data_IF_941816041570
#
_entry.id   IF_941816041570
#
_cell.length_a   1.000
_cell.length_b   1.000
_cell.length_c   1.000
_cell.angle_alpha   90.00
_cell.angle_beta   90.00
_cell.angle_gamma   90.00
#
_symmetry.space_group_name_H-M   'P 1'
#
loop_
_entity.id
_entity.type
_entity.pdbx_description
1 polymer ?
#
# COMPACT_ATOMS: atom_id res chain seq x y z
N UNK A 1 4.22 -20.42 -7.28
CA UNK A 1 2.92 -20.28 -6.63
C UNK A 1 2.02 -21.32 -6.62
N UNK A 2 1.07 -20.97 -6.59
CA UNK A 2 -0.26 -22.35 -7.12
C UNK A 2 -0.28 -21.96 -8.70
N UNK A 3 -0.47 -23.30 -9.60
CA UNK A 3 -0.13 -23.21 -11.11
C UNK A 3 -1.46 -22.49 -11.85
N UNK A 4 -2.63 -21.85 -10.69
CA UNK A 4 -3.43 -21.45 -11.33
C UNK A 4 -3.54 -19.69 -11.30
N UNK A 5 -2.79 -19.28 -10.08
CA UNK A 5 -1.80 -17.45 -10.20
C UNK A 5 -1.21 -17.59 -11.23
N UNK A 6 -0.39 -18.84 -11.63
CA UNK A 6 0.52 -18.71 -12.72
C UNK A 6 -0.38 -18.23 -14.12
N UNK A 7 -1.16 -19.04 -14.31
CA UNK A 7 -2.02 -19.64 -15.30
C UNK A 7 -2.93 -18.18 -15.67
N UNK A 8 -3.46 -17.85 -14.80
CA UNK A 8 -4.10 -16.27 -14.51
C UNK A 8 -3.30 -15.02 -14.73
N UNK A 9 -1.98 -15.09 -14.68
CA UNK A 9 -1.17 -13.96 -14.80
C UNK A 9 -0.48 -14.29 -15.97
N UNK A 10 -0.51 -15.35 -16.31
CA UNK A 10 0.01 -15.28 -18.03
C UNK A 10 -1.00 -14.87 -19.29
N UNK A 11 -1.85 -15.25 -19.15
CA UNK A 11 -3.07 -14.31 -19.57
C UNK A 11 -2.85 -12.99 -19.65
N UNK A 12 -3.21 -12.31 -18.23
CA UNK A 12 -3.18 -11.06 -17.97
C UNK A 12 -1.68 -10.25 -18.89
N UNK A 13 -1.00 -11.23 -19.02
CA UNK A 13 0.21 -10.60 -19.48
C UNK A 13 0.43 -10.93 -20.78
N UNK A 14 -0.23 -11.84 -21.30
CA UNK A 14 -0.35 -11.80 -23.19
C UNK A 14 -1.27 -10.51 -23.63
N UNK A 15 -2.32 -10.44 -22.77
CA UNK A 15 -3.39 -9.03 -23.07
C UNK A 15 -2.44 -7.64 -22.90
N UNK A 16 -1.59 -7.57 -21.72
CA UNK A 16 -0.53 -6.74 -21.99
C UNK A 16 -0.07 -6.14 -22.77
N UNK A 17 0.83 -7.23 -23.24
CA UNK A 17 1.76 -7.23 -24.34
C UNK A 17 1.65 -7.10 -25.73
N UNK A 18 -0.15 -7.57 -26.16
CA UNK A 18 -0.88 -7.61 -27.19
C UNK A 18 -1.43 -6.17 -27.06
N UNK A 19 -1.99 -5.18 -26.30
CA UNK A 19 -2.50 -4.35 -25.97
C UNK A 19 -1.07 -2.80 -26.62
N UNK A 20 0.10 -3.14 -25.88
CA UNK A 20 1.09 -2.46 -26.28
C UNK A 20 2.24 -2.08 -27.37
N UNK A 21 1.81 -3.60 -28.50
CA UNK A 21 2.21 -3.86 -29.57
C UNK A 21 3.55 -3.54 -29.96
N UNK A 22 4.15 -4.35 -28.58
CA UNK A 22 5.77 -3.93 -28.95
C UNK A 22 6.23 -4.71 -30.46
N UNK A 23 7.22 -4.34 -30.77
CA UNK A 23 7.71 -4.55 -31.84
C UNK A 23 8.83 -5.43 -31.98
N UNK A 24 8.29 -6.81 -32.73
CA UNK A 24 9.15 -7.87 -32.66
C UNK A 24 9.00 -9.13 -31.63
N UNK A 25 8.12 -8.64 -30.79
CA UNK A 25 7.23 -9.44 -29.63
C UNK A 25 6.54 -10.43 -30.34
N UNK A 26 5.80 -10.34 -31.43
CA UNK A 26 4.28 -11.06 -32.34
C UNK A 26 5.20 -12.34 -32.11
N UNK A 27 5.79 -13.09 -32.15
CA UNK A 27 6.30 -14.61 -31.80
C UNK A 27 6.80 -15.27 -30.67
N UNK A 28 6.46 -14.05 -29.55
CA UNK A 28 6.63 -14.69 -28.22
C UNK A 28 6.54 -15.73 -27.56
N UNK A 29 6.86 -17.24 -27.45
CA UNK A 29 6.55 -18.06 -26.99
C UNK A 29 6.60 -18.20 -25.34
N UNK A 30 5.25 -17.61 -25.17
CA UNK A 30 5.00 -17.28 -23.42
C UNK A 30 5.04 -19.27 -22.80
N UNK A 31 5.52 -18.95 -21.95
CA UNK A 31 5.09 -20.15 -20.67
C UNK A 31 5.66 -20.05 -19.27
N UNK A 32 4.98 -20.51 -18.56
CA UNK A 32 4.57 -20.05 -16.85
C UNK A 32 6.05 -19.76 -16.35
N UNK A 33 6.89 -20.74 -17.11
CA UNK A 33 8.43 -20.52 -16.67
C UNK A 33 8.76 -19.34 -17.06
N UNK A 34 8.66 -18.32 -18.09
CA UNK A 34 9.01 -17.25 -18.56
C UNK A 34 8.32 -16.11 -18.22
N UNK A 35 7.43 -16.25 -17.11
CA UNK A 35 6.79 -14.57 -17.01
C UNK A 35 7.15 -14.16 -16.38
N UNK A 36 7.33 -12.66 -16.24
CA UNK A 36 7.93 -12.14 -14.61
C UNK A 36 7.12 -11.84 -13.72
N UNK A 37 7.66 -12.03 -12.48
CA UNK A 37 7.31 -11.82 -11.15
C UNK A 37 7.11 -10.04 -11.03
N UNK A 38 6.24 -9.39 -11.33
CA UNK A 38 6.01 -8.25 -10.62
C UNK A 38 5.87 -8.27 -9.12
N UNK A 39 5.93 -7.04 -8.27
CA UNK A 39 5.42 -6.82 -6.96
C UNK A 39 5.13 -5.22 -6.85
N UNK A 40 4.14 -4.66 -6.39
CA UNK A 40 4.07 -3.03 -6.49
C UNK A 40 3.91 -2.92 -4.64
N UNK A 41 4.65 -1.93 -4.35
CA UNK A 41 4.46 -0.87 -3.53
C UNK A 41 4.48 0.16 -3.38
N UNK A 42 3.25 0.62 -2.26
CA UNK A 42 3.16 2.50 -1.88
C UNK A 42 3.73 2.81 -0.88
N UNK A 43 4.01 4.01 -1.06
CA UNK A 43 4.71 4.60 0.67
C UNK A 43 3.27 5.07 0.86
N UNK A 44 3.84 5.04 2.24
CA UNK A 44 2.98 6.26 3.47
C UNK A 44 2.45 7.46 3.19
N UNK A 45 1.91 7.61 4.29
CA UNK A 45 1.51 9.17 3.60
C UNK A 45 -0.12 9.54 3.59
N UNK A 46 -0.66 9.05 4.41
CA UNK A 46 -2.36 9.35 4.38
C UNK A 46 -3.10 9.19 3.97
N UNK A 47 -4.11 9.44 3.21
CA UNK A 47 -4.86 10.13 2.05
C UNK A 47 -4.53 10.22 0.86
N UNK A 48 -3.42 10.98 0.87
CA UNK A 48 -2.41 11.39 -0.30
C UNK A 48 -1.63 10.22 -1.14
N UNK A 49 -1.14 9.27 -0.32
CA UNK A 49 -0.48 8.37 -0.64
C UNK A 49 -1.61 7.35 -0.87
N UNK A 50 -2.67 7.15 -0.42
CA UNK A 50 -3.74 6.36 -0.69
C UNK A 50 -4.64 6.49 -1.96
N UNK A 51 -4.53 8.14 -2.32
CA UNK A 51 -5.19 8.22 -3.46
C UNK A 51 -4.10 8.76 -4.75
N UNK A 52 -2.95 8.50 -4.54
CA UNK A 52 -2.45 8.50 -5.91
C UNK A 52 -1.92 6.90 -5.84
N UNK A 53 -1.73 5.84 -5.02
CA UNK A 53 -2.36 4.67 -5.24
C UNK A 53 -2.99 3.84 -5.66
N UNK A 54 -4.49 4.31 -5.45
CA UNK A 54 -5.41 4.54 -6.30
C UNK A 54 -5.51 4.52 -7.69
N UNK A 55 -5.07 5.57 -7.76
CA UNK A 55 -4.75 7.01 -9.34
C UNK A 55 -3.80 5.75 -10.30
N UNK A 56 -2.27 5.43 -9.96
CA UNK A 56 -1.33 5.07 -10.09
C UNK A 56 -1.50 3.62 -10.31
N UNK A 57 -2.63 3.04 -9.80
CA UNK A 57 -3.33 1.70 -9.94
C UNK A 57 -4.50 1.76 -10.39
N UNK A 58 -5.28 2.73 -10.53
CA UNK A 58 -6.36 2.33 -12.01
C UNK A 58 -6.14 2.02 -13.21
N UNK A 59 -5.57 2.55 -13.84
CA UNK A 59 -4.41 2.38 -15.16
C UNK A 59 -4.00 1.17 -16.18
N UNK A 60 -2.69 0.16 -15.13
CA UNK A 60 -2.79 -0.78 -15.77
C UNK A 60 -3.96 -1.87 -15.07
N UNK A 61 -5.00 -1.48 -14.55
CA UNK A 61 -6.61 -2.66 -14.33
C UNK A 61 -7.02 -2.26 -15.52
N UNK A 62 -6.72 -3.27 -16.77
CA UNK A 62 -7.04 -3.19 -17.96
C UNK A 62 -8.90 -3.04 -18.48
N UNK A 63 -9.48 -3.66 -17.17
CA UNK A 63 -11.00 -3.26 -16.98
C UNK A 63 -11.63 -2.46 -17.04
N UNK A 64 -10.46 -0.66 -16.98
CA UNK A 64 -11.17 0.51 -16.82
C UNK A 64 -10.43 0.79 -18.17
N UNK A 65 -11.33 1.77 -19.05
CA UNK A 65 -11.22 2.18 -20.02
C UNK A 65 -10.31 3.33 -20.38
N UNK A 66 -9.74 4.14 -19.26
CA UNK A 66 -8.68 5.01 -19.56
C UNK A 66 -7.15 4.10 -19.04
N UNK A 67 -7.77 2.61 -18.56
CA UNK A 67 -6.40 2.07 -18.20
C UNK A 67 -5.43 1.19 -19.35
N UNK A 68 -5.49 2.12 -20.77
CA UNK A 68 -4.28 1.46 -21.03
C UNK A 68 -2.97 1.58 -20.61
N UNK A 69 -2.55 1.79 -19.03
CA UNK A 69 -1.61 1.73 -18.72
C UNK A 69 -0.53 2.15 -17.31
N UNK A 70 -0.46 1.56 -15.87
CA UNK A 70 -0.54 1.83 -14.55
C UNK A 70 -1.66 1.39 -13.41
N UNK A 71 -0.71 0.27 -12.47
CA UNK A 71 -2.21 -0.83 -11.89
C UNK A 71 -1.24 -1.17 -10.34
N UNK A 72 -2.96 -1.24 -10.10
CA UNK A 72 -2.78 -2.28 -8.44
C UNK A 72 -2.58 -2.36 -7.18
N UNK A 73 -4.03 -1.42 -6.60
CA UNK A 73 -3.90 -1.16 -5.33
C UNK A 73 -4.13 -2.04 -4.40
N UNK A 74 -3.91 -2.84 -3.24
CA UNK A 74 -3.05 -3.59 -2.50
C UNK A 74 -4.81 -3.66 -1.35
N UNK A 75 -4.91 -2.75 -0.52
CA UNK A 75 -5.75 -2.50 0.68
C UNK A 75 -7.21 -2.25 0.54
N UNK A 76 -8.01 -1.72 -0.25
CA UNK A 76 -9.29 -2.00 -0.94
C UNK A 76 -9.59 -2.36 -1.94
N UNK A 77 -8.98 -3.39 -2.41
CA UNK A 77 -9.02 -4.07 -3.81
C UNK A 77 -9.55 -5.27 -2.84
N UNK A 78 -8.66 -6.04 -1.61
CA UNK A 78 -8.89 -6.93 -1.25
C UNK A 78 -10.25 -6.86 0.03
N UNK A 79 -10.80 -5.66 0.42
CA UNK A 79 -12.35 -5.64 0.82
C UNK A 79 -13.16 -5.55 -0.20
N UNK A 80 -12.94 -5.32 -1.43
CA UNK A 80 -14.11 -5.04 -2.31
C UNK A 80 -14.39 -6.00 -3.66
N UNK A 81 -13.36 -7.45 -3.25
CA UNK A 81 -13.52 -8.56 -4.03
C UNK A 81 -12.32 -8.31 -5.57
N UNK A 82 -11.94 -7.46 -5.72
CA UNK A 82 -11.36 -7.21 -6.92
C UNK A 82 -12.17 -6.30 -7.54
N UNK A 83 -12.86 -5.37 -6.98
CA UNK A 83 -13.58 -4.38 -7.97
C UNK A 83 -12.49 -3.49 -8.69
N UNK A 84 -13.46 -2.74 -9.38
CA UNK A 84 -12.50 -2.00 -10.77
C UNK A 84 -12.02 -0.69 -9.50
N UNK A 85 -10.62 -0.35 -10.23
CA UNK A 85 -10.00 0.37 -9.09
C UNK A 85 -10.52 1.97 -8.88
N UNK A 86 -10.82 2.07 -10.46
CA UNK A 86 -11.37 3.86 -10.15
C UNK A 86 -12.37 3.85 -9.62
N UNK A 87 -13.46 3.06 -9.75
CA UNK A 87 -14.77 2.67 -9.10
C UNK A 87 -14.45 2.80 -7.17
N UNK A 88 -13.56 2.08 -6.90
CA UNK A 88 -12.98 2.02 -5.59
C UNK A 88 -12.69 3.42 -4.67
N UNK A 89 -11.84 4.16 -5.89
CA UNK A 89 -11.23 5.41 -5.57
C UNK A 89 -13.14 6.30 -5.27
N UNK A 90 -13.64 6.20 -6.14
CA UNK A 90 -14.91 7.19 -6.15
C UNK A 90 -15.76 6.65 -5.58
N UNK A 91 -16.42 5.47 -5.07
CA UNK A 91 -17.70 5.06 -4.88
C UNK A 91 -17.62 4.19 -3.66
N UNK A 92 -16.50 3.47 -3.35
CA UNK A 92 -16.61 2.55 -2.29
C UNK A 92 -15.78 3.06 -0.78
N UNK A 93 -15.12 4.23 -1.19
CA UNK A 93 -14.01 4.87 0.32
C UNK A 93 -15.09 6.37 0.66
N UNK A 94 -14.78 6.51 1.54
CA UNK A 94 -15.42 8.01 2.28
C UNK A 94 -14.78 9.25 2.44
N UNK A 95 -13.26 8.92 1.47
CA UNK A 95 -12.64 9.86 1.59
C UNK A 95 -12.77 12.00 1.57
N UNK A 96 -14.87 11.52 1.10
CA UNK A 96 -14.84 13.09 1.25
C UNK A 96 -15.50 13.67 2.80
N UNK A 97 -15.22 12.77 3.61
CA UNK A 97 -15.50 12.93 5.24
C UNK A 97 -14.11 13.03 5.94
N UNK A 98 -14.41 14.09 6.79
CA UNK A 98 -12.93 13.69 7.34
C UNK A 98 -12.88 12.46 8.51
N UNK A 99 -11.44 12.03 8.46
CA UNK A 99 -11.42 10.47 9.25
C UNK A 99 -11.41 10.49 10.58
N UNK A 100 -11.13 11.82 11.18
CA UNK A 100 -10.93 11.50 13.01
C UNK A 100 -12.58 11.87 13.32
N UNK A 101 -13.16 12.21 12.60
CA UNK A 101 -14.45 13.00 12.75
C UNK A 101 -15.79 12.31 11.61
N UNK A 102 -16.06 10.88 11.78
CA UNK A 102 -16.53 10.18 10.38
C UNK A 102 -18.41 10.45 10.92
N UNK A 103 -19.20 11.12 9.80
CA UNK A 103 -20.54 11.27 9.32
C UNK A 103 -20.14 12.27 8.75
N UNK A 104 -21.43 12.77 7.71
CA UNK A 104 -21.74 14.40 6.99
C UNK A 104 -22.35 15.01 7.94
N UNK A 105 -23.14 14.67 9.25
CA UNK A 105 -23.20 15.77 10.34
C UNK A 105 -22.85 15.75 11.14
N UNK A 106 -23.48 16.52 12.21
CA UNK A 106 -23.18 16.53 13.68
C UNK A 106 -23.40 15.25 14.90
N UNK A 107 -24.80 15.02 14.03
CA UNK A 107 -25.68 13.89 14.76
C UNK A 107 -25.03 12.41 14.36
N UNK A 108 -25.05 12.28 13.14
CA UNK A 108 -24.16 11.14 12.59
C UNK A 108 -22.63 11.18 13.38
N UNK A 109 -22.29 12.23 13.67
CA UNK A 109 -20.72 11.86 14.12
C UNK A 109 -20.61 11.79 16.00
N UNK A 110 -21.90 12.20 16.13
CA UNK A 110 -21.95 11.84 17.96
C UNK A 110 -22.20 10.15 17.97
N UNK A 111 -23.09 9.88 17.12
CA UNK A 111 -23.78 8.73 16.95
C UNK A 111 -22.64 7.57 16.71
N UNK A 112 -21.66 8.01 15.61
CA UNK A 112 -20.59 6.69 14.70
C UNK A 112 -19.70 7.04 16.19
N UNK A 113 -19.21 8.16 16.65
CA UNK A 113 -18.44 8.62 17.85
C UNK A 113 -18.53 7.03 18.75
N UNK A 114 -19.79 7.80 19.46
CA UNK A 114 -20.36 6.40 20.38
C UNK A 114 -20.36 5.12 19.95
N UNK A 115 -20.70 4.47 18.38
CA UNK A 115 -20.61 3.17 18.53
C UNK A 115 -19.44 2.87 18.20
N UNK A 116 -18.06 3.53 17.92
CA UNK A 116 -16.64 3.22 18.09
C UNK A 116 -16.28 2.93 19.39
N UNK A 117 -16.46 3.67 20.27
CA UNK A 117 -16.38 3.99 21.58
C UNK A 117 -16.85 2.71 21.99
N UNK A 118 -18.38 2.29 21.99
CA UNK A 118 -18.46 0.88 22.66
C UNK A 118 -18.42 -0.42 22.19
N UNK A 119 -17.69 -0.45 20.66
CA UNK A 119 -16.95 -1.59 20.26
C UNK A 119 -15.77 -1.72 21.16
N UNK A 120 -14.70 -0.57 21.18
CA UNK A 120 -13.65 -0.65 22.05
C UNK A 120 -13.90 -1.28 23.25
N UNK A 121 -15.05 -0.54 24.15
CA UNK A 121 -15.13 -0.85 25.64
C UNK A 121 -15.73 -2.42 25.66
N UNK A 122 -16.37 -2.99 24.33
CA UNK A 122 -16.73 -4.37 24.29
C UNK A 122 -15.69 -5.08 24.35
N UNK A 123 -14.35 -4.94 23.47
CA UNK A 123 -13.07 -5.66 23.57
C UNK A 123 -12.61 -5.77 24.74
N UNK A 124 -12.12 -4.21 25.61
CA UNK A 124 -12.05 -4.37 27.08
C UNK A 124 -12.73 -4.93 28.06
N UNK A 125 -13.75 -5.32 27.58
CA UNK A 125 -14.62 -6.16 28.81
C UNK A 125 -14.81 -7.80 28.62
N UNK A 126 -14.41 -7.63 26.94
CA UNK A 126 -14.23 -9.29 26.73
C UNK A 126 -12.39 -9.72 26.75
N UNK A 127 -11.68 -8.68 27.84
CA UNK A 127 -10.21 -9.02 28.37
C UNK A 127 -9.20 -8.86 27.43
N UNK A 128 -9.32 -8.44 26.61
CA UNK A 128 -8.13 -8.24 25.63
C UNK A 128 -7.51 -6.43 25.74
N UNK A 129 -6.29 -6.32 25.62
CA UNK A 129 -5.73 -4.74 25.86
C UNK A 129 -6.22 -4.04 24.75
N UNK A 130 -6.45 -2.68 24.92
CA UNK A 130 -7.31 -1.84 24.30
C UNK A 130 -6.47 -0.18 24.36
N UNK A 131 -6.04 -0.17 23.33
CA UNK A 131 -5.71 1.57 23.33
C UNK A 131 -5.81 2.27 22.04
N UNK A 132 -5.24 4.00 21.93
CA UNK A 132 -5.50 4.41 21.02
C UNK A 132 -6.12 3.87 19.70
N UNK A 133 -4.80 2.86 19.12
CA UNK A 133 -5.06 2.12 17.46
C UNK A 133 -6.39 1.37 17.51
N UNK A 134 -6.97 1.09 18.56
CA UNK A 134 -8.57 0.28 18.61
C UNK A 134 -9.58 1.50 17.78
N UNK A 135 -9.27 2.37 18.03
CA UNK A 135 -10.43 3.68 17.64
C UNK A 135 -9.71 4.20 16.56
N UNK A 136 -8.22 4.31 16.33
CA UNK A 136 -7.75 4.80 15.11
C UNK A 136 -8.03 3.52 13.87
N UNK A 137 -8.30 2.34 13.87
CA UNK A 137 -8.46 1.24 13.21
C UNK A 137 -9.59 1.28 12.84
N UNK A 138 -11.01 1.47 13.46
CA UNK A 138 -12.43 1.76 12.99
C UNK A 138 -12.38 2.85 12.68
N UNK A 139 -11.98 4.20 12.80
CA UNK A 139 -12.16 5.15 11.70
C UNK A 139 -11.88 4.89 10.47
N UNK A 140 -10.41 4.18 10.28
CA UNK A 140 -10.03 4.03 8.88
C UNK A 140 -10.69 2.81 8.47
N UNK A 141 -11.28 2.34 8.89
CA UNK A 141 -12.31 1.14 9.05
C UNK A 141 -13.33 2.10 8.14
N UNK A 142 -14.27 2.71 8.60
CA UNK A 142 -15.59 3.40 8.37
C UNK A 142 -15.22 4.54 6.86
N UNK A 143 -13.89 4.81 6.72
CA UNK A 143 -13.48 5.62 5.47
C UNK A 143 -13.00 4.26 4.61
N UNK A 144 -12.21 3.14 4.77
CA UNK A 144 -11.61 2.21 3.80
C UNK A 144 -12.75 1.21 3.66
N UNK A 145 -13.76 0.77 4.62
CA UNK A 145 -14.60 -0.22 4.16
C UNK A 145 -15.94 0.22 3.98
N UNK A 146 -16.66 1.43 3.82
CA UNK A 146 -17.75 2.09 4.07
C UNK A 146 -19.00 1.23 3.59
N UNK A 147 -18.68 0.50 2.01
CA UNK A 147 -19.79 -0.69 1.54
C UNK A 147 -19.61 -1.92 2.06
N UNK A 148 -18.96 -2.27 3.11
CA UNK A 148 -18.85 -3.53 3.88
C UNK A 148 -19.61 -3.62 5.12
N UNK A 149 -20.54 -4.84 5.10
CA UNK A 149 -21.28 -4.88 6.35
C UNK A 149 -20.69 -4.33 7.52
N UNK A 150 -21.33 -3.37 8.52
CA UNK A 150 -20.63 -2.76 9.46
C UNK A 150 -19.31 -3.05 9.22
N UNK A 151 -19.00 -1.96 8.64
CA UNK A 151 -17.44 -1.47 8.22
C UNK A 151 -16.54 -2.74 8.02
N UNK A 152 -16.78 -3.72 7.89
CA UNK A 152 -15.90 -4.81 8.06
C UNK A 152 -15.09 -4.60 9.66
N UNK A 153 -16.34 -5.04 10.36
CA UNK A 153 -15.82 -5.34 12.32
C UNK A 153 -15.72 -6.97 11.95
N UNK A 154 -16.40 -7.87 11.21
CA UNK A 154 -16.21 -9.29 11.25
C UNK A 154 -14.98 -9.30 10.04
N UNK A 155 -14.84 -8.90 8.95
CA UNK A 155 -13.63 -8.98 8.40
C UNK A 155 -12.12 -9.30 8.33
N UNK A 156 -11.67 -10.46 8.01
CA UNK A 156 -10.54 -10.90 8.75
C UNK A 156 -9.36 -11.42 7.69
N UNK A 157 -7.99 -11.49 7.82
CA UNK A 157 -7.42 -11.78 7.07
C UNK A 157 -7.32 -13.30 6.72
N UNK A 158 -8.18 -13.68 7.59
CA UNK A 158 -8.28 -15.20 7.79
C UNK A 158 -9.55 -15.83 6.80
N UNK A 159 -10.68 -14.72 6.92
CA UNK A 159 -11.47 -15.25 5.97
C UNK A 159 -11.41 -15.15 4.80
N UNK A 160 -10.26 -13.50 3.98
CA UNK A 160 -9.99 -13.46 3.02
C UNK A 160 -9.63 -14.82 2.52
N UNK A 161 -8.39 -15.34 3.41
CA UNK A 161 -7.44 -16.03 2.76
C UNK A 161 -8.17 -17.42 3.02
N UNK A 162 -9.14 -17.92 3.28
CA UNK A 162 -9.79 -19.59 3.49
C UNK A 162 -11.56 -18.97 2.86
N UNK A 163 -11.67 -17.93 2.09
CA UNK A 163 -13.30 -17.49 1.64
C UNK A 163 -13.40 -17.79 0.07
N UNK A 164 -14.38 -17.77 -0.52
CA UNK A 164 -14.71 -17.55 -2.10
C UNK A 164 -14.91 -16.44 -2.33
N UNK A 165 -13.46 -15.60 -3.08
CA UNK A 165 -13.53 -14.30 -3.41
C UNK A 165 -11.98 -14.18 -4.32
N UNK A 166 -11.94 -13.16 -4.88
CA UNK A 166 -10.42 -13.02 -5.73
C UNK A 166 -9.19 -13.41 -5.51
N UNK A 167 -8.87 -13.38 -4.06
CA UNK A 167 -7.45 -13.89 -3.37
C UNK A 167 -7.63 -15.37 -4.02
N UNK A 168 -8.29 -16.68 -3.36
CA UNK A 168 -8.65 -17.70 -3.25
C UNK A 168 -8.98 -17.95 -4.62
N UNK A 169 -9.63 -16.79 -5.65
CA UNK A 169 -9.74 -17.52 -7.29
C UNK A 169 -8.39 -17.10 -7.63
N UNK A 170 -7.55 -16.92 -7.09
CA UNK A 170 -6.45 -16.68 -7.55
C UNK A 170 -6.20 -14.90 -9.03
N UNK A 171 -7.49 -14.12 -8.87
CA UNK A 171 -7.43 -13.07 -10.20
C UNK A 171 -7.18 -11.83 -9.31
N UNK A 172 -6.96 -11.84 -8.08
CA UNK A 172 -5.77 -10.52 -7.98
C UNK A 172 -4.29 -10.61 -7.20
N UNK A 173 -3.53 -9.52 -6.88
CA UNK A 173 -2.09 -10.32 -6.49
C UNK A 173 -1.87 -10.40 -5.18
N UNK A 174 -0.76 -10.96 -4.11
CA UNK A 174 -0.72 -11.11 -3.25
C UNK A 174 -0.55 -10.19 -2.17
N UNK A 175 -1.73 -10.20 -1.40
CA UNK A 175 -1.50 -8.48 -0.46
C UNK A 175 -0.26 -8.87 0.74
N UNK A 176 0.55 -7.64 0.45
CA UNK A 176 1.65 -7.13 1.74
C UNK A 176 0.73 -6.01 2.68
N UNK A 177 0.90 -6.68 3.50
CA UNK A 177 0.74 -5.26 4.58
C UNK A 177 2.62 -5.32 5.68
N UNK A 178 2.54 -3.68 6.26
CA UNK A 178 3.92 -4.25 7.03
C UNK A 178 3.43 -2.90 8.24
N UNK A 179 4.23 -3.90 9.16
CA UNK A 179 3.58 -2.91 10.49
C UNK A 179 5.69 -2.94 10.85
N UNK A 180 6.14 -2.44 11.55
CA UNK A 180 7.37 -2.04 12.79
C UNK A 180 6.66 -2.78 14.26
N UNK A 181 8.21 -3.75 13.92
CA UNK A 181 7.91 -4.16 15.62
C UNK A 181 9.27 -3.20 16.05
N UNK A 182 8.66 -2.67 17.49
CA UNK A 182 9.74 -2.24 17.99
C UNK A 182 9.83 -3.19 19.55
N UNK A 183 10.97 -3.61 19.99
CA UNK A 183 11.26 -3.90 20.85
C UNK A 183 12.04 -3.31 21.97
N UNK A 184 12.06 -3.38 23.01
CA UNK A 184 12.62 -2.57 24.22
C UNK A 184 12.51 -0.83 23.49
N UNK A 185 11.47 -0.86 23.32
CA UNK A 185 11.73 0.63 22.30
C UNK A 185 12.81 1.24 21.49
N UNK A 186 13.12 0.23 20.84
CA UNK A 186 14.04 -0.13 19.17
C UNK A 186 13.93 -0.43 18.37
N UNK A 187 12.96 0.13 17.09
CA UNK A 187 12.78 -0.50 15.90
C UNK A 187 13.66 -1.55 15.72
N UNK A 188 12.93 -2.67 15.91
CA UNK A 188 13.60 -4.19 14.86
C UNK A 188 13.82 -4.99 13.98
N UNK A 189 12.33 -4.84 13.40
CA UNK A 189 12.09 -5.40 11.88
C UNK A 189 10.59 -5.09 11.74
N UNK A 190 10.56 -5.49 10.21
CA UNK A 190 9.41 -5.10 9.61
C UNK A 190 8.73 -6.69 10.13
N UNK A 191 7.02 -7.05 9.88
CA UNK A 191 6.55 -8.07 10.20
C UNK A 191 5.82 -8.71 9.36
N UNK A 192 5.82 -9.56 8.95
CA UNK A 192 4.57 -10.18 7.46
C UNK A 192 4.39 -11.46 8.38
N UNK A 193 3.21 -12.44 7.78
CA UNK A 193 3.27 -14.25 8.06
C UNK A 193 4.27 -14.21 6.68
N UNK A 194 4.82 -15.27 7.17
CA UNK A 194 5.13 -16.22 5.82
C UNK A 194 4.59 -17.52 5.77
N UNK A 195 4.23 -17.29 4.48
CA UNK A 195 2.77 -18.36 3.53
C UNK A 195 3.81 -19.52 2.92
N UNK A 196 3.09 -20.52 2.23
CA UNK A 196 3.55 -21.37 1.03
C UNK A 196 2.38 -21.82 0.55
N UNK A 197 2.13 -21.50 -0.68
CA UNK A 197 0.94 -21.75 -1.24
C UNK A 197 -0.63 -21.62 -1.05
N UNK A 198 -0.67 -20.22 -0.21
CA UNK A 198 -1.74 -19.69 -0.05
C UNK A 198 -1.91 -19.96 2.07
N UNK A 199 -1.10 -20.93 2.00
CA UNK A 199 -1.47 -20.91 3.95
C UNK A 199 -0.10 -20.77 4.31
N UNK A 200 -0.67 -20.82 5.85
CA UNK A 200 0.88 -20.07 6.78
C UNK A 200 1.84 -21.24 7.07
N UNK A 201 2.92 -20.97 7.38
CA UNK A 201 3.84 -22.04 7.49
C UNK A 201 4.22 -22.17 8.96
N UNK A 202 3.64 -21.89 9.69
CA UNK A 202 3.83 -21.65 11.30
C UNK A 202 2.88 -22.12 11.44
N UNK A 203 3.00 -23.25 11.94
CA UNK A 203 1.86 -24.71 12.80
C UNK A 203 2.15 -24.08 14.19
N UNK A 204 0.78 -23.91 14.62
CA UNK A 204 0.42 -23.59 16.84
C UNK A 204 0.58 -22.51 17.41
N UNK A 205 1.46 -20.92 16.06
CA UNK A 205 1.37 -20.06 17.06
C UNK A 205 0.93 -18.86 15.79
N UNK A 206 -0.27 -18.87 15.90
CA UNK A 206 -1.50 -18.11 15.40
C UNK A 206 -2.08 -17.14 16.30
N UNK A 207 -1.74 -16.01 16.78
CA UNK A 207 -2.71 -15.48 17.75
C UNK A 207 -3.97 -15.05 17.15
N UNK A 208 -4.65 -15.80 16.72
CA UNK A 208 -6.09 -15.74 16.05
C UNK A 208 -6.61 -14.37 17.00
N UNK A 209 -7.87 -13.94 16.44
CA UNK A 209 -8.69 -12.61 17.24
C UNK A 209 -7.80 -11.26 17.02
N UNK A 210 -7.04 -11.08 16.40
CA UNK A 210 -6.06 -9.78 16.07
C UNK A 210 -5.84 -9.91 15.00
N UNK A 211 -6.29 -10.37 13.50
CA UNK A 211 -5.96 -10.43 12.35
C UNK A 211 -7.10 -9.75 11.80
N UNK A 212 -7.95 -9.03 12.55
CA UNK A 212 -9.17 -7.82 11.67
C UNK A 212 -8.71 -7.27 11.06
N UNK A 213 -9.28 -7.07 9.64
CA UNK A 213 -8.51 -6.09 8.56
C UNK A 213 -8.48 -4.97 8.96
N UNK A 214 -9.06 -4.09 9.64
CA UNK A 214 -9.44 -2.91 9.77
C UNK A 214 -8.16 -2.77 11.09
N UNK A 215 -7.91 -3.50 12.21
CA UNK A 215 -7.24 -3.29 12.80
C UNK A 215 -5.63 -3.60 12.59
N UNK A 216 -5.23 -4.52 11.28
CA UNK A 216 -4.28 -4.89 11.16
C UNK A 216 -3.62 -3.26 10.06
N UNK A 217 -4.89 -2.57 9.49
CA UNK A 217 -4.67 -1.87 8.26
C UNK A 217 -4.16 -0.79 9.12
N UNK A 218 -5.02 -0.41 10.34
CA UNK A 218 -5.14 0.49 11.51
C UNK A 218 -3.44 0.59 12.27
N UNK A 219 -2.73 -0.69 12.71
CA UNK A 219 -1.53 -0.52 12.91
C UNK A 219 -0.51 -0.20 12.18
N UNK A 220 -0.83 -0.84 11.09
CA UNK A 220 0.25 -0.26 9.89
C UNK A 220 0.20 0.98 9.66
N UNK A 221 -0.60 1.74 9.70
CA UNK A 221 -0.66 3.15 9.68
C UNK A 221 -0.99 3.95 11.05
N UNK A 222 -0.48 3.75 11.76
CA UNK A 222 -0.21 4.08 13.59
C UNK A 222 0.34 5.62 13.73
N UNK A 223 1.37 6.07 12.80
CA UNK A 223 1.94 7.09 12.85
C UNK A 223 1.15 8.44 13.00
N UNK A 224 -0.65 8.74 12.33
CA UNK A 224 -1.69 9.83 13.05
C UNK A 224 -1.36 9.61 15.01
N UNK A 225 -1.08 8.74 15.25
CA UNK A 225 -1.54 8.56 16.85
C UNK A 225 -0.46 8.89 17.36
N UNK A 226 0.96 8.53 17.15
CA UNK A 226 1.61 9.52 17.46
C UNK A 226 2.29 10.93 16.94
N UNK A 227 1.66 10.94 15.89
CA UNK A 227 2.07 12.40 15.15
C UNK A 227 1.22 13.33 16.40
N UNK A 228 1.66 14.46 17.07
CA UNK A 228 1.24 15.49 17.87
C UNK A 228 0.04 15.40 18.43
N UNK A 229 -0.39 14.24 18.98
CA UNK A 229 -1.62 13.83 18.90
C UNK A 229 -2.68 14.34 18.24
N UNK A 230 -2.62 14.03 17.15
CA UNK A 230 -3.61 14.29 16.64
C UNK A 230 -5.08 13.98 16.62
N UNK A 231 -4.78 12.46 16.26
CA UNK A 231 -6.22 11.55 16.68
C UNK A 231 -6.64 12.12 18.34
N UNK A 232 -6.00 12.27 19.14
CA UNK A 232 -6.17 12.35 20.82
C UNK A 232 -6.95 14.30 20.95
N UNK A 233 -6.71 14.83 19.95
CA UNK A 233 -7.28 16.32 19.83
C UNK A 233 -8.46 16.79 18.77
N UNK A 234 -8.47 15.58 17.86
CA UNK A 234 -9.76 15.53 17.05
C UNK A 234 -10.90 15.07 17.88
N UNK A 235 -10.90 14.26 18.24
CA UNK A 235 -11.73 13.29 19.34
C UNK A 235 -12.05 14.04 20.45
N UNK A 236 -12.71 15.28 20.18
CA UNK A 236 -13.15 16.28 21.13
C UNK A 236 -14.25 15.80 21.92
N UNK A 237 -14.80 14.69 21.91
CA UNK A 237 -15.94 14.04 22.82
C UNK A 237 -15.02 13.06 23.18
N UNK A 238 -14.67 12.91 23.49
CA UNK A 238 -13.34 11.37 24.37
C UNK A 238 -14.32 11.09 25.31
N UNK A 239 -14.72 9.69 25.51
CA UNK A 239 -15.06 9.51 27.25
C UNK A 239 -14.08 9.39 27.79
N UNK A 240 -14.37 9.86 28.90
CA UNK A 240 -13.47 9.69 30.32
C UNK A 240 -13.04 8.47 30.97
N UNK A 241 -13.15 6.81 29.90
CA UNK A 241 -12.37 5.86 30.03
C UNK A 241 -11.30 5.84 28.80
N UNK A 242 -11.13 6.66 28.41
CA UNK A 242 -9.92 6.85 27.18
C UNK A 242 -8.79 7.81 27.84
N UNK A 243 -9.30 8.27 28.58
CA UNK A 243 -8.42 9.20 29.62
C UNK A 243 -7.59 8.74 30.54
N UNK A 244 -6.31 8.19 29.90
CA UNK A 244 -4.75 7.79 30.05
C UNK A 244 -4.95 6.50 29.19
N UNK A 245 -5.32 6.34 28.24
CA UNK A 245 -4.99 4.89 27.07
C UNK A 245 -3.31 6.15 26.59
N UNK A 246 -2.34 4.89 26.33
CA UNK A 246 -1.22 5.38 25.73
C UNK A 246 -1.33 5.73 24.00
N UNK A 247 -0.66 6.36 23.94
CA UNK A 247 -0.18 6.49 22.32
C UNK A 247 0.34 5.67 21.38
N UNK A 248 1.26 4.89 22.41
CA UNK A 248 2.17 3.80 21.94
C UNK A 248 1.63 2.03 21.93
N UNK A 249 0.88 2.47 22.42
CA UNK A 249 0.23 0.24 22.97
C UNK A 249 -0.24 -0.34 22.03
N UNK A 250 -0.26 0.06 20.67
CA UNK A 250 -0.81 -0.55 19.46
C UNK A 250 -1.01 -1.93 19.61
N UNK A 251 -0.17 -2.83 19.88
CA UNK A 251 -0.50 -4.16 20.39
C UNK A 251 0.85 -4.78 21.39
N UNK A 252 0.63 -5.00 22.63
CA UNK A 252 1.58 -5.79 23.28
C UNK A 252 1.71 -7.24 23.53
N UNK A 253 2.47 -7.91 22.67
CA UNK A 253 2.54 -9.25 22.84
C UNK A 253 3.25 -9.76 23.70
N UNK A 254 2.89 -9.74 24.95
CA UNK A 254 3.63 -9.60 26.18
C UNK A 254 4.35 -8.48 26.56
N UNK A 255 5.08 -8.55 27.91
CA UNK A 255 5.69 -7.19 27.97
C UNK A 255 6.83 -6.65 27.27
N UNK A 256 7.25 -6.85 26.70
CA UNK A 256 7.80 -6.17 25.84
C UNK A 256 8.23 -6.10 23.91
N UNK A 257 7.21 -6.41 23.18
CA UNK A 257 7.13 -6.83 21.67
C UNK A 257 5.67 -5.16 21.47
N UNK A 258 5.92 -4.32 20.49
CA UNK A 258 5.13 -3.31 20.51
C UNK A 258 4.65 -3.31 18.65
N UNK A 259 4.18 -3.09 18.56
CA UNK A 259 3.66 -2.64 16.51
C UNK A 259 3.48 -1.26 16.50
N UNK A 260 3.72 -0.70 15.43
CA UNK A 260 3.65 0.83 14.71
C UNK A 260 3.83 0.63 13.14
N UNK A 261 3.53 1.66 13.12
CA UNK A 261 3.28 1.87 11.41
C UNK A 261 4.78 1.56 10.26
N UNK A 262 3.90 0.78 9.22
CA UNK A 262 5.05 0.49 8.83
C UNK A 262 6.24 1.63 8.05
N UNK A 263 6.04 2.58 7.64
CA UNK A 263 6.98 3.78 7.53
C UNK A 263 8.30 3.86 8.45
N UNK A 264 8.19 3.34 10.03
CA UNK A 264 9.39 3.62 11.30
C UNK A 264 10.78 2.60 10.47
N UNK A 265 10.20 1.34 9.80
CA UNK A 265 11.03 0.34 9.78
C UNK A 265 11.74 0.48 8.36
N UNK A 266 10.81 0.44 7.15
CA UNK A 266 10.90 0.60 5.64
C UNK A 266 10.95 1.60 5.23
N UNK A 267 11.80 2.78 5.99
CA UNK A 267 11.93 4.35 5.45
C UNK A 267 11.00 5.19 4.46
N UNK A 268 9.54 4.89 4.74
CA UNK A 268 8.48 5.06 3.94
C UNK A 268 8.03 4.26 2.96
N UNK A 269 8.48 3.47 2.13
CA UNK A 269 7.96 2.27 1.10
C UNK A 269 8.19 0.63 1.51
N UNK A 270 7.19 -0.24 1.14
CA UNK A 270 7.49 -1.39 1.97
C UNK A 270 8.68 -2.43 0.82
N UNK A 271 9.47 -1.71 0.53
CA UNK A 271 10.41 -2.19 -0.96
C UNK A 271 11.45 -3.37 -0.70
N UNK A 272 11.76 -3.23 0.76
CA UNK A 272 12.80 -4.51 1.18
C UNK A 272 11.74 -5.46 1.39
N UNK A 273 10.49 -5.58 2.12
CA UNK A 273 9.77 -6.72 2.20
C UNK A 273 9.19 -7.38 0.69
N UNK A 274 9.49 -6.63 -0.18
CA UNK A 274 9.47 -7.57 -1.37
C UNK A 274 10.70 -8.08 -2.22
N UNK A 275 12.21 -7.55 -1.97
CA UNK A 275 12.95 -7.96 -2.29
C UNK A 275 13.45 -8.95 -1.93
N UNK A 276 12.52 -9.58 -0.76
CA UNK A 276 13.03 -11.18 -0.12
C UNK A 276 13.10 -12.17 -1.22
N UNK A 277 14.37 -12.66 -1.56
CA UNK A 277 14.63 -13.50 -2.07
C UNK A 277 13.82 -15.35 -2.77
N UNK A 278 13.52 -15.25 -1.15
CA UNK A 278 12.52 -16.42 -1.09
C UNK A 278 10.88 -15.66 -1.79
N UNK A 279 11.36 -14.57 -2.37
CA UNK A 279 9.69 -14.38 -2.99
C UNK A 279 9.92 -14.37 -4.77
N UNK A 280 11.48 -14.53 -5.04
CA UNK A 280 11.51 -14.69 -6.42
C UNK A 280 10.89 -13.77 -7.31
N UNK A 281 11.14 -12.44 -6.91
CA UNK A 281 10.52 -10.90 -7.93
C UNK A 281 11.36 -10.35 -8.89
N UNK A 282 11.04 -10.26 -9.86
CA UNK A 282 11.95 -10.24 -10.93
C UNK A 282 11.62 -8.36 -11.17
N UNK A 283 10.91 -7.45 -10.94
CA UNK A 283 10.39 -6.30 -10.99
C UNK A 283 9.49 -5.86 -9.67
N UNK A 284 10.47 -4.87 -8.97
CA UNK A 284 9.79 -4.09 -7.87
C UNK A 284 8.82 -2.71 -8.22
N UNK A 285 7.99 -2.21 -8.23
CA UNK A 285 7.47 -1.12 -8.65
C UNK A 285 7.24 -0.64 -7.27
N UNK A 286 8.10 0.83 -7.16
CA UNK A 286 7.57 1.45 -5.70
C UNK A 286 7.28 2.95 -5.81
N UNK A 287 6.20 3.09 -5.57
CA UNK A 287 5.29 4.45 -5.43
C UNK A 287 5.56 5.20 -4.29
N UNK A 288 6.49 6.14 -4.76
CA UNK A 288 7.09 7.42 -3.91
C UNK A 288 6.17 8.71 -3.40
N UNK A 289 5.36 8.56 -2.38
CA UNK A 289 4.25 10.05 -2.26
C UNK A 289 4.97 11.22 -1.05
N UNK A 290 6.33 10.68 -0.92
CA UNK A 290 6.85 11.14 0.09
C UNK A 290 6.99 12.93 0.12
N UNK A 291 6.40 13.38 1.08
CA UNK A 291 6.16 15.16 0.97
C UNK A 291 4.93 15.47 2.36
N UNK A 292 5.39 16.70 2.80
CA UNK A 292 4.25 16.89 3.47
C UNK A 292 3.92 18.71 3.27
N UNK A 293 3.39 19.15 1.88
CA UNK A 293 3.21 20.21 2.27
C UNK A 293 3.00 20.57 0.11
N UNK A 294 2.20 21.66 -0.48
CA UNK A 294 2.29 21.59 -1.78
C UNK A 294 3.68 21.77 -2.86
N UNK A 295 4.69 21.84 -1.77
CA UNK A 295 5.82 22.39 -2.38
C UNK A 295 6.83 21.10 -2.06
N UNK A 296 6.69 20.16 -1.65
CA UNK A 296 7.91 19.45 -1.21
C UNK A 296 7.57 17.74 -1.76
N UNK A 297 8.29 17.80 -2.67
CA UNK A 297 8.16 16.69 -3.43
C UNK A 297 9.13 15.48 -3.40
N UNK A 298 9.17 14.11 -3.91
CA UNK A 298 10.08 12.92 -3.41
C UNK A 298 11.59 13.21 -4.18
N UNK A 299 12.47 13.10 -3.14
CA UNK A 299 13.68 13.46 -3.36
C UNK A 299 14.62 12.29 -3.57
N UNK A 300 14.65 10.87 -3.74
CA UNK A 300 15.26 9.81 -3.44
C UNK A 300 15.39 9.27 -2.44
N UNK A 301 15.48 10.21 -1.22
CA UNK A 301 15.38 9.47 0.44
C UNK A 301 14.92 7.98 0.58
N UNK A 302 13.73 7.48 -0.04
CA UNK A 302 13.45 6.51 0.12
C UNK A 302 13.90 5.19 -0.30
N UNK A 303 14.24 5.56 -1.69
CA UNK A 303 15.67 4.80 -2.10
C UNK A 303 16.90 4.70 -1.78
N UNK A 304 17.32 5.53 -1.10
CA UNK A 304 19.02 5.80 -0.46
C UNK A 304 18.68 4.85 0.88
N UNK A 305 17.37 4.92 1.58
CA UNK A 305 16.95 3.99 2.62
C UNK A 305 17.11 2.51 2.62
N UNK A 306 16.46 2.12 1.50
CA UNK A 306 16.60 1.22 0.90
C UNK A 306 18.01 0.32 0.58
N UNK A 307 18.62 0.63 -0.28
CA UNK A 307 19.59 0.27 -0.84
C UNK A 307 20.47 -0.24 0.69
N UNK A 308 21.09 0.93 1.78
CA UNK A 308 21.32 0.98 2.87
C UNK A 308 20.66 -0.23 3.61
N UNK A 309 19.53 -0.41 3.97
CA UNK A 309 18.70 -1.58 4.67
C UNK A 309 19.33 -3.22 4.22
N UNK A 310 18.71 -2.75 2.64
CA UNK A 310 19.00 -4.21 1.85
C UNK A 310 20.62 -4.44 2.36
N UNK A 311 21.19 -3.88 2.61
CA UNK A 311 22.85 -4.02 2.17
C UNK A 311 23.41 -4.08 3.72
N UNK A 312 22.38 -3.52 4.92
CA UNK A 312 22.75 -4.30 6.34
C UNK A 312 22.03 -5.51 6.34
N UNK A 313 20.89 -6.20 6.00
CA UNK A 313 20.64 -7.33 6.16
C UNK A 313 21.00 -8.30 5.20
N UNK A 314 21.70 -8.20 4.36
CA UNK A 314 22.62 -8.96 2.94
C UNK A 314 21.08 -9.54 2.07
N UNK A 315 20.11 -8.76 1.82
CA UNK A 315 19.60 -9.06 0.61
C UNK A 315 20.06 -8.59 -0.31
N UNK A 316 20.25 -9.03 -1.94
CA UNK A 316 20.36 -8.25 -3.21
C UNK A 316 19.32 -7.30 -3.61
N UNK A 317 19.93 -6.21 -3.44
CA UNK A 317 18.92 -4.90 -4.38
C UNK A 317 20.22 -4.63 -5.30
N UNK A 318 19.44 -3.72 -6.53
CA UNK A 318 19.92 -3.10 -7.45
C UNK A 318 20.69 -2.11 -6.52
N UNK A 319 21.79 -1.57 -7.26
CA UNK A 319 22.69 -0.33 -7.44
C UNK A 319 21.90 0.63 -7.65
N UNK A 320 21.50 2.22 -6.36
CA UNK A 320 20.83 2.72 -6.78
C UNK A 320 21.44 4.62 -6.53
N UNK A 321 20.76 6.10 -7.09
CA UNK A 321 21.93 6.87 -6.67
C UNK A 321 21.83 7.09 -5.41
N UNK A 322 23.08 7.30 -4.65
CA UNK A 322 23.71 8.17 -3.62
C UNK A 322 22.77 9.19 -3.39
N UNK A 323 22.93 9.42 -2.31
CA UNK A 323 22.35 10.80 -1.55
C UNK A 323 22.63 11.94 -2.60
N UNK A 324 24.40 11.79 -2.16
CA UNK A 324 24.75 13.10 -3.17
C UNK A 324 24.31 12.98 -4.53
N UNK A 325 24.50 11.96 -5.22
CA UNK A 325 24.04 11.84 -6.84
C UNK A 325 22.58 12.39 -7.39
N UNK A 326 21.45 12.31 -5.82
CA UNK A 326 20.44 12.85 -6.03
C UNK A 326 20.51 14.85 -6.00
N UNK A 327 21.43 14.89 -5.04
CA UNK A 327 21.85 16.60 -4.42
C UNK A 327 21.84 16.81 -5.73
N UNK A 328 22.60 15.79 -6.96
CA UNK A 328 23.62 16.79 -7.73
C UNK A 328 22.73 16.75 -9.15
N UNK A 329 21.76 15.70 -9.06
CA UNK A 329 20.68 15.66 -10.32
C UNK A 329 19.24 14.98 -9.69
N UNK A 330 18.41 15.96 -9.36
CA UNK A 330 17.03 15.90 -8.90
C UNK A 330 16.20 15.51 -9.90
N UNK A 331 16.49 15.70 -10.93
CA UNK A 331 15.41 14.58 -12.25
C UNK A 331 15.60 13.39 -12.40
N UNK A 332 16.61 12.37 -11.09
CA UNK A 332 16.35 11.60 -10.58
C UNK A 332 15.52 10.96 -9.72
N UNK A 333 14.54 11.79 -9.29
CA UNK A 333 13.71 11.54 -8.09
C UNK A 333 12.40 12.20 -8.89
N UNK A 334 12.18 12.15 -10.18
CA UNK A 334 11.04 13.13 -11.00
C UNK A 334 10.79 11.86 -11.92
N UNK A 335 9.54 11.79 -12.14
CA UNK A 335 8.39 10.69 -13.29
C UNK A 335 8.86 9.06 -13.10
N UNK A 336 9.10 8.29 -13.72
CA UNK A 336 9.49 7.03 -13.69
C UNK A 336 11.09 7.19 -13.82
N UNK A 337 11.67 6.37 -12.99
CA UNK A 337 13.46 5.99 -13.22
C UNK A 337 13.22 4.02 -12.73
N UNK A 338 13.91 4.12 -13.58
CA UNK A 338 14.70 2.26 -13.28
C UNK A 338 16.00 1.99 -12.94
N UNK A 339 16.02 1.19 -12.09
CA UNK A 339 17.42 1.04 -11.28
C UNK A 339 18.04 -0.80 -11.78
N UNK A 340 19.05 -1.00 -11.65
CA UNK A 340 19.06 -2.40 -11.95
C UNK A 340 18.96 -3.35 -13.22
N UNK A 341 18.22 -2.61 -13.87
CA UNK A 341 18.09 -3.50 -15.60
C UNK A 341 19.24 -4.39 -15.83
N UNK A 342 18.91 -5.38 -15.81
CA UNK A 342 20.12 -6.80 -16.85
C UNK A 342 21.24 -7.50 -16.08
N UNK A 343 20.50 -7.37 -14.57
CA UNK A 343 21.24 -8.40 -13.77
C UNK A 343 20.36 -9.04 -12.90
N UNK A 344 20.63 -10.48 -13.51
CA UNK A 344 19.56 -11.68 -13.10
C UNK A 344 19.45 -11.93 -11.40
N UNK A 345 20.83 -11.19 -10.61
CA UNK A 345 20.90 -11.60 -9.49
C UNK A 345 19.83 -10.43 -8.39
N UNK A 346 19.29 -9.71 -8.66
CA UNK A 346 18.60 -8.58 -8.10
C UNK A 346 17.27 -8.27 -8.75
N UNK A 347 16.34 -7.71 -8.72
CA UNK A 347 14.88 -7.33 -9.17
C UNK A 347 15.32 -5.95 -9.57
N UNK A 348 15.06 -5.24 -10.78
CA UNK A 348 14.40 -3.91 -11.32
C UNK A 348 13.75 -3.26 -10.87
N UNK A 349 14.01 -2.09 -10.06
CA UNK A 349 13.31 -1.21 -9.32
C UNK A 349 12.79 -0.28 -10.36
N UNK A 350 11.26 -0.16 -10.22
CA UNK A 350 10.77 0.63 -10.65
C UNK A 350 10.41 1.76 -10.13
N UNK A 351 10.74 3.22 -10.17
CA UNK A 351 10.78 4.67 -9.23
C UNK A 351 9.83 5.10 -9.54
N UNK A 352 8.46 5.24 -9.03
CA UNK A 352 7.40 6.70 -9.51
C UNK A 352 7.16 7.15 -8.31
N UNK A 353 7.60 8.36 -8.99
CA UNK A 353 7.64 9.66 -7.98
C UNK A 353 6.25 10.77 -8.11
N UNK A 354 5.69 10.81 -6.91
CA UNK A 354 4.74 11.73 -7.29
C UNK A 354 4.80 13.08 -6.92
N UNK A 355 4.68 13.66 -8.63
CA UNK A 355 5.11 14.99 -8.89
C UNK A 355 3.47 15.61 -9.45
N UNK A 356 3.85 16.92 -9.81
CA UNK A 356 2.81 17.94 -10.20
C UNK A 356 3.08 18.08 -11.92
N UNK A 357 1.97 17.46 -12.78
CA UNK A 357 2.36 17.12 -13.69
C UNK A 357 1.03 17.83 -15.12
N UNK A 358 -0.29 17.59 -14.19
CA UNK A 358 -1.21 18.46 -14.49
C UNK A 358 -1.97 18.74 -13.42
N UNK A 359 -2.20 18.18 -12.35
CA UNK A 359 -2.71 18.61 -10.66
C UNK A 359 -2.30 18.35 -9.97
N UNK A 360 -2.25 19.22 -8.72
CA UNK A 360 -1.45 19.26 -7.28
C UNK A 360 -2.01 18.38 -6.55
N UNK A 361 -1.06 16.71 -6.93
CA UNK A 361 -1.08 16.07 -6.07
C UNK A 361 -0.61 15.72 -4.55
N UNK A 362 0.12 16.78 -4.65
CA UNK A 362 1.14 17.02 -3.56
C UNK A 362 0.32 17.52 -2.18
N UNK A 363 0.92 17.39 -0.88
CA UNK A 363 -0.98 17.45 -0.01
C UNK A 363 0.16 17.27 1.50
N UNK A 364 -0.96 17.63 2.50
CA UNK A 364 -0.10 17.59 3.89
C UNK A 364 -0.83 15.80 4.36
N UNK A 365 0.44 15.28 4.69
CA UNK A 365 -0.03 14.07 5.36
C UNK A 365 -1.65 13.88 6.03
N UNK A 366 -1.60 14.72 7.06
CA UNK A 366 -2.45 15.03 8.01
C UNK A 366 -4.08 15.64 7.69
N UNK A 367 -3.86 16.01 5.72
CA UNK A 367 -4.98 16.21 5.48
C UNK A 367 -6.02 15.07 5.31
N UNK A 368 -7.67 15.13 6.02
CA UNK A 368 -7.95 14.14 6.19
C UNK A 368 -9.26 14.17 5.69
N UNK A 369 -9.36 14.80 4.58
CA UNK A 369 -10.94 14.43 4.15
C UNK A 369 -10.30 15.84 2.52
N UNK A 370 -10.51 15.07 1.22
CA UNK A 370 -10.19 15.32 0.25
C UNK A 370 -11.99 16.06 -0.73
N UNK A 371 -11.82 16.68 -1.79
CA UNK A 371 -12.82 17.06 -2.35
C UNK A 371 -13.13 15.91 -3.85
N UNK A 372 -14.40 15.95 -4.34
CA UNK A 372 -14.58 14.94 -5.59
C UNK A 372 -13.63 15.32 -6.89
N UNK A 373 -13.30 17.11 -6.76
CA UNK A 373 -12.45 17.22 -7.74
C UNK A 373 -10.67 17.13 -7.68
N UNK A 374 -10.81 17.05 -6.22
CA UNK A 374 -9.32 16.84 -5.67
C UNK A 374 -8.89 15.41 -6.00
N UNK A 375 -9.95 14.38 -5.82
CA UNK A 375 -9.78 13.43 -6.04
C UNK A 375 -9.70 12.83 -7.53
N UNK A 376 -10.74 13.22 -8.48
CA UNK A 376 -10.50 13.70 -10.00
C UNK A 376 -8.85 13.71 -10.28
N UNK A 377 -8.05 15.10 -9.84
CA UNK A 377 -7.42 15.43 -9.73
C UNK A 377 -6.06 14.80 -9.60
N UNK A 378 -6.31 13.82 -8.60
CA UNK A 378 -5.30 12.92 -8.36
C UNK A 378 -5.07 11.51 -9.27
N UNK A 379 -6.76 10.81 -10.13
CA UNK A 379 -6.63 10.20 -10.89
C UNK A 379 -6.20 10.70 -12.58
N UNK A 380 -6.18 12.18 -12.88
CA UNK A 380 -5.62 12.82 -13.60
C UNK A 380 -4.20 13.17 -13.55
N UNK A 381 -3.77 13.83 -12.71
CA UNK A 381 -2.61 13.41 -12.73
C UNK A 381 -1.52 12.18 -12.53
N UNK A 382 -1.86 11.24 -12.06
CA UNK A 382 -0.67 9.83 -12.01
C UNK A 382 -0.90 9.16 -13.08
N UNK A 383 -1.89 9.40 -13.65
CA UNK A 383 -2.23 9.00 -15.02
C UNK A 383 -1.27 9.78 -16.18
N UNK A 384 -1.35 10.55 -15.56
CA UNK A 384 -0.08 11.79 -16.46
C UNK A 384 1.33 11.32 -16.51
N UNK A 385 1.77 11.18 -14.91
CA UNK A 385 3.02 10.10 -14.53
C UNK A 385 3.10 9.68 -15.36
N UNK A 386 2.24 8.06 -15.94
CA UNK A 386 2.56 7.15 -16.25
C UNK A 386 2.07 7.30 -17.46
N UNK A 387 1.62 7.89 -18.05
CA UNK A 387 1.29 8.63 -19.74
C UNK A 387 2.95 9.14 -20.24
N UNK A 388 2.84 9.99 -19.44
CA UNK A 388 4.35 10.58 -19.86
C UNK A 388 3.80 12.05 -21.10
N UNK A 389 3.51 13.08 -20.39
CA UNK A 389 3.66 14.16 -21.41
C UNK A 389 4.98 15.24 -20.81
N UNK A 390 5.88 14.48 -20.00
CA UNK A 390 7.18 15.00 -19.88
C UNK A 390 8.12 14.09 -19.64
N UNK A 391 9.26 13.98 -20.57
CA UNK A 391 11.09 13.69 -19.93
C UNK A 391 11.30 12.33 -20.46
N UNK A 392 9.96 11.26 -20.88
CA UNK A 392 10.30 9.84 -21.07
C UNK A 392 9.07 9.90 -22.15
N UNK A 393 9.09 9.59 -23.68
CA UNK A 393 8.22 9.25 -24.60
C UNK A 393 7.83 7.88 -24.54
N UNK A 394 6.52 7.44 -24.55
CA UNK A 394 6.26 6.27 -24.73
C UNK A 394 6.66 5.18 -23.47
N UNK A 395 6.70 5.79 -22.24
CA UNK A 395 6.67 5.02 -21.12
C UNK A 395 6.00 3.57 -20.75
N UNK A 396 4.44 3.27 -21.75
CA UNK A 396 3.90 1.86 -21.19
C UNK A 396 5.04 1.02 -21.99
N UNK A 397 5.27 1.45 -23.02
CA UNK A 397 6.47 0.42 -24.15
C UNK A 397 7.81 0.15 -23.57
N UNK A 398 7.97 1.29 -22.40
CA UNK A 398 9.31 1.48 -21.71
C UNK A 398 9.08 -0.01 -20.33
N UNK A 399 8.15 0.40 -20.01
CA UNK A 399 7.18 -0.58 -19.18
C UNK A 399 7.83 -2.27 -19.54
N UNK A 400 6.86 -2.48 -21.20
CA UNK A 400 6.47 -3.45 -21.69
C UNK A 400 8.17 -3.86 -22.04
N UNK A 401 8.99 -3.57 -22.77
CA UNK A 401 10.53 -3.17 -22.87
C UNK A 401 10.93 -3.83 -21.64
N UNK A 402 11.09 -3.68 -20.34
CA UNK A 402 11.47 -3.96 -19.01
C UNK A 402 10.80 -5.56 -19.25
N UNK A 403 9.53 -5.79 -18.93
CA UNK A 403 8.71 -7.09 -18.85
C UNK A 403 9.43 -8.12 -19.56
N UNK A 404 9.88 -7.64 -20.93
CA UNK A 404 9.75 -8.41 -22.18
C UNK A 404 11.39 -8.91 -21.58
N UNK A 405 12.07 -7.99 -21.09
CA UNK A 405 13.62 -8.70 -21.03
C UNK A 405 13.99 -9.44 -19.78
N UNK A 406 12.65 -9.08 -18.44
CA UNK A 406 12.71 -10.20 -17.72
C UNK A 406 11.70 -11.12 -17.94
N UNK A 407 10.96 -11.63 -18.69
CA UNK A 407 10.46 -12.77 -19.74
C UNK A 407 11.68 -13.20 -20.71
N UNK A 408 12.92 -13.35 -20.77
CA UNK A 408 14.01 -13.64 -21.37
C UNK A 408 13.70 -13.42 -22.55
N UNK A 409 13.30 -12.24 -23.25
CA UNK A 409 13.35 -11.47 -24.81
C UNK A 409 14.13 -11.20 -24.83
#
# INVERSE_FOLDING_TARGET
>A
MGSEEETNAMTTWQEYFDNVQLEGFEDFAWNISSIPRAALGASGGGHRASLSAFSVLSAFDMRNAQANGGAGTVGAILANDNTLISDVATKYININNHLLNPGDNKTERSENMANLTRQVLSKDVAGYHVSLVDIWAKDVSFHFLHNIENFGDELTLSSIANGDNAFTNHTMPFPLIVATVFKNGSATASVGTKYKNGTSVVDNVCVSNYDNLGFVTGTSSGYFIDYNGIAVSALTEIPSFLDGLSSTDALYMGDSIRLSDGGYAEGGVPAFSLAVPAREVDVIIILDNAGDSAWTVPNGDSVVRFSNYSTMQGIPFPDTPTKEEYIADPSLAEGIRFFGCHYSEVPTLVYIANQLVVHNTNQTTIKLAYQNDEIEGFMTNDHAILTQQVGFEDAPVCMACLFATEAGF
#
